data_IF_244918603459
#
_entry.id   IF_244918603459
#
_cell.length_a   1.000
_cell.length_b   1.000
_cell.length_c   1.000
_cell.angle_alpha   90.00
_cell.angle_beta   90.00
_cell.angle_gamma   90.00
#
_symmetry.space_group_name_H-M   'P 1'
#
loop_
_entity.id
_entity.type
_entity.pdbx_description
1 polymer ?
#
# COMPACT_ATOMS: atom_id res chain seq x y z
N UNK A 1 -1.63 21.63 7.07
CA UNK A 1 -1.43 20.35 5.98
C UNK A 1 -1.94 20.92 5.03
N UNK A 2 -2.01 20.06 3.58
CA UNK A 2 -2.31 20.36 2.79
C UNK A 2 -3.75 19.49 2.75
N UNK A 3 -4.81 19.80 2.35
CA UNK A 3 -5.83 19.11 2.96
C UNK A 3 -6.09 18.42 1.09
N UNK A 4 -5.36 18.58 -0.05
CA UNK A 4 -5.41 18.04 -1.27
C UNK A 4 -4.73 16.87 -1.19
N UNK A 5 -3.82 15.89 -0.57
CA UNK A 5 -3.13 15.11 0.19
C UNK A 5 -3.42 13.93 0.30
N UNK A 6 -3.72 12.10 -0.08
CA UNK A 6 -4.97 11.42 0.71
C UNK A 6 -4.15 11.10 1.91
N UNK A 7 -4.92 11.40 2.93
CA UNK A 7 -4.48 10.89 4.39
C UNK A 7 -5.29 9.79 4.54
N UNK A 8 -4.85 8.58 5.49
CA UNK A 8 -6.04 7.74 5.66
C UNK A 8 -6.07 7.94 7.32
N UNK A 9 -6.91 7.83 8.13
CA UNK A 9 -7.48 8.01 8.72
C UNK A 9 -6.92 6.76 10.54
N UNK A 10 -6.04 6.21 9.72
CA UNK A 10 -5.50 5.10 10.24
C UNK A 10 -4.45 5.42 11.41
N UNK A 11 -4.23 5.50 12.66
CA UNK A 11 -3.27 5.75 13.18
C UNK A 11 -2.15 4.78 14.20
N UNK A 12 -0.66 4.62 14.26
CA UNK A 12 0.07 3.83 14.79
C UNK A 12 -0.78 2.95 15.86
N UNK A 13 -1.30 3.69 16.73
CA UNK A 13 -1.98 2.93 18.07
C UNK A 13 -2.85 2.22 17.70
N UNK A 14 -4.01 2.71 16.71
CA UNK A 14 -5.19 1.88 16.59
C UNK A 14 -5.02 0.46 15.75
N UNK A 15 -3.81 0.77 15.31
CA UNK A 15 -3.64 -0.14 13.77
C UNK A 15 -2.57 -1.25 13.67
N UNK A 16 -0.92 -0.52 14.18
CA UNK A 16 0.06 -0.92 14.02
C UNK A 16 0.64 -2.12 15.53
N UNK A 17 -0.60 -2.59 16.50
CA UNK A 17 -0.46 -3.54 17.36
C UNK A 17 -0.31 -4.66 17.00
N UNK A 18 0.64 -5.67 17.60
CA UNK A 18 0.32 -7.19 16.82
C UNK A 18 0.41 -7.53 18.04
N UNK A 19 -1.04 -9.08 18.64
CA UNK A 19 -0.63 -9.79 19.47
C UNK A 19 0.27 -10.80 19.51
N UNK A 20 0.85 -11.54 20.72
CA UNK A 20 1.40 -12.45 21.08
C UNK A 20 2.95 -12.10 21.51
N UNK A 21 3.94 -12.22 21.80
CA UNK A 21 5.00 -12.37 22.08
C UNK A 21 6.09 -11.97 21.05
N UNK A 22 6.53 -10.39 21.56
CA UNK A 22 7.37 -10.26 20.31
C UNK A 22 9.65 -11.39 20.63
N UNK A 23 9.85 -11.02 19.00
CA UNK A 23 11.49 -11.19 18.95
C UNK A 23 12.14 -12.24 20.07
N UNK A 24 13.04 -12.40 20.82
CA UNK A 24 13.66 -10.74 21.86
C UNK A 24 14.80 -10.19 20.54
N UNK A 25 15.04 -9.34 21.66
CA UNK A 25 16.15 -8.04 20.68
C UNK A 25 17.03 -8.22 19.71
N UNK A 26 18.17 -9.52 20.25
CA UNK A 26 19.00 -9.78 19.00
C UNK A 26 18.66 -10.41 17.95
N UNK A 27 17.32 -11.35 18.00
CA UNK A 27 16.73 -11.94 16.63
C UNK A 27 16.39 -10.14 15.80
N UNK A 28 15.65 -9.29 16.44
CA UNK A 28 15.71 -7.95 15.91
C UNK A 28 16.68 -7.42 14.89
N UNK A 29 17.49 -7.34 15.79
CA UNK A 29 18.96 -6.78 15.33
C UNK A 29 20.08 -7.31 14.66
N UNK A 30 19.65 -8.93 14.27
CA UNK A 30 20.19 -9.23 13.11
C UNK A 30 19.42 -9.79 11.69
N UNK A 31 17.92 -9.24 12.10
CA UNK A 31 17.34 -9.04 11.11
C UNK A 31 17.40 -7.82 10.34
N UNK A 32 17.52 -6.51 11.47
CA UNK A 32 17.59 -5.52 10.76
C UNK A 32 19.25 -5.18 10.14
N UNK A 33 20.15 -6.08 10.78
CA UNK A 33 21.00 -5.90 10.09
C UNK A 33 21.84 -6.70 8.80
N UNK A 34 20.74 -7.50 8.89
CA UNK A 34 20.50 -8.41 7.35
C UNK A 34 20.12 -7.90 6.13
N UNK A 35 18.65 -7.16 6.56
CA UNK A 35 18.09 -6.20 5.91
C UNK A 35 18.80 -5.33 5.10
N UNK A 36 19.92 -4.22 6.15
CA UNK A 36 20.48 -3.17 5.61
C UNK A 36 21.61 -3.79 4.86
N UNK A 37 22.70 -4.54 5.46
CA UNK A 37 23.57 -5.19 4.36
C UNK A 37 22.64 -5.76 2.88
N UNK A 38 21.66 -6.39 3.12
CA UNK A 38 21.14 -6.23 1.89
C UNK A 38 20.56 -5.48 0.82
N UNK A 39 20.32 -4.06 1.65
CA UNK A 39 20.51 -2.81 0.89
C UNK A 39 21.64 -2.28 0.02
N UNK A 40 22.62 -2.58 1.12
CA UNK A 40 24.08 -1.56 0.82
C UNK A 40 24.81 -2.53 0.27
N UNK A 41 24.61 -3.90 -0.24
CA UNK A 41 24.79 -4.53 -0.90
C UNK A 41 24.48 -4.09 -3.02
N UNK A 42 22.94 -4.01 -2.52
CA UNK A 42 22.34 -3.77 -4.06
C UNK A 42 22.82 -2.69 -4.50
N UNK A 43 23.83 -1.77 -3.45
CA UNK A 43 24.37 -0.17 -4.21
C UNK A 43 25.16 -0.57 -5.55
N UNK A 44 26.29 -1.31 -4.96
CA UNK A 44 27.30 -1.22 -6.20
C UNK A 44 26.58 -2.45 -7.21
N UNK A 45 26.15 -3.26 -6.47
CA UNK A 45 25.42 -4.53 -8.07
C UNK A 45 24.76 -3.26 -8.88
N UNK A 46 23.53 -2.77 -8.67
CA UNK A 46 22.60 -1.97 -9.22
C UNK A 46 23.21 -2.31 -10.91
N UNK A 47 24.67 -1.60 -11.12
CA UNK A 47 25.08 -1.07 -12.45
C UNK A 47 25.37 -2.59 -13.18
N UNK A 48 26.19 -3.58 -12.34
CA UNK A 48 25.85 -4.90 -13.07
C UNK A 48 24.91 -5.48 -12.73
N UNK A 49 23.81 -5.66 -12.77
CA UNK A 49 22.52 -6.14 -12.22
C UNK A 49 21.88 -5.57 -14.02
N UNK A 50 22.17 -4.31 -14.70
CA UNK A 50 21.53 -3.78 -15.74
C UNK A 50 21.85 -4.26 -16.99
N UNK A 51 23.40 -4.57 -17.22
CA UNK A 51 23.73 -5.41 -18.22
C UNK A 51 23.29 -6.95 -18.26
N UNK A 52 22.66 -7.53 -17.32
CA UNK A 52 21.89 -8.89 -17.72
C UNK A 52 20.71 -8.85 -18.38
N UNK A 53 20.42 -9.85 -19.54
CA UNK A 53 19.68 -10.06 -20.17
C UNK A 53 18.07 -9.65 -19.32
N UNK A 54 17.32 -9.37 -19.89
CA UNK A 54 15.27 -9.47 -18.99
C UNK A 54 15.41 -10.53 -18.57
N UNK A 55 15.03 -11.43 -18.88
CA UNK A 55 14.70 -12.82 -17.96
C UNK A 55 15.87 -13.12 -16.67
N UNK A 56 17.19 -13.18 -16.85
CA UNK A 56 17.90 -12.82 -15.60
C UNK A 56 17.55 -11.56 -14.84
N UNK A 57 17.73 -10.73 -14.89
CA UNK A 57 17.61 -9.30 -14.27
C UNK A 57 16.11 -9.82 -13.87
N UNK A 58 15.19 -10.17 -13.88
CA UNK A 58 14.11 -10.46 -13.19
C UNK A 58 13.76 -11.29 -12.44
N UNK A 59 14.70 -12.24 -12.27
CA UNK A 59 15.15 -13.45 -11.55
C UNK A 59 15.85 -13.20 -10.36
N UNK A 60 16.76 -12.68 -10.58
CA UNK A 60 17.81 -11.70 -9.75
C UNK A 60 16.81 -10.79 -8.17
N UNK A 61 16.24 -9.76 -9.42
CA UNK A 61 15.50 -8.69 -8.67
C UNK A 61 13.98 -9.70 -7.83
N UNK A 62 13.89 -10.60 -8.73
CA UNK A 62 12.42 -11.53 -7.65
C UNK A 62 13.56 -12.04 -6.52
N UNK A 63 14.45 -12.38 -6.50
CA UNK A 63 15.14 -13.31 -5.45
C UNK A 63 15.71 -12.29 -4.37
N UNK A 64 16.67 -11.41 -4.58
CA UNK A 64 16.88 -10.07 -3.54
C UNK A 64 15.80 -9.20 -3.06
N UNK A 65 14.61 -8.96 -4.11
CA UNK A 65 13.32 -8.51 -2.80
C UNK A 65 12.88 -9.33 -1.93
N UNK A 66 12.59 -10.77 -2.80
CA UNK A 66 12.24 -11.93 -1.43
C UNK A 66 13.46 -12.01 -0.32
N UNK A 67 14.40 -11.94 -0.66
CA UNK A 67 15.55 -11.95 0.30
C UNK A 67 15.13 -10.69 1.69
N UNK A 68 15.13 -9.72 1.06
CA UNK A 68 14.63 -8.66 1.60
C UNK A 68 13.60 -8.00 2.24
N UNK A 69 12.66 -8.81 2.21
CA UNK A 69 10.97 -9.32 2.63
C UNK A 69 11.46 -10.26 3.76
N UNK A 70 12.01 -11.47 3.86
CA UNK A 70 12.41 -12.68 4.49
C UNK A 70 13.49 -12.40 5.76
N UNK A 71 14.64 -11.12 5.39
CA UNK A 71 14.98 -10.85 6.26
C UNK A 71 14.33 -9.85 7.63
N UNK A 72 13.63 -9.38 7.27
CA UNK A 72 12.37 -8.87 8.24
C UNK A 72 11.61 -9.71 9.25
N UNK A 73 11.70 -11.42 8.46
CA UNK A 73 10.78 -11.95 8.95
C UNK A 73 9.82 -12.33 8.82
N UNK A 74 9.25 -11.81 7.41
CA UNK A 74 8.33 -12.00 7.19
C UNK A 74 7.82 -13.45 6.10
N UNK A 75 7.10 -13.95 6.12
CA UNK A 75 6.76 -14.89 5.39
C UNK A 75 6.60 -14.92 3.93
N UNK A 76 6.48 -14.60 2.67
CA UNK A 76 5.39 -14.26 1.18
C UNK A 76 4.80 -15.69 0.73
N UNK A 77 4.00 -15.63 0.82
CA UNK A 77 2.77 -16.43 0.23
C UNK A 77 1.91 -15.57 -0.74
N UNK A 78 2.28 -16.44 -2.00
CA UNK A 78 1.34 -16.14 -3.64
C UNK A 78 0.57 -16.63 -4.01
N UNK A 79 -0.45 -15.99 -4.42
CA UNK A 79 -2.03 -17.09 -4.50
C UNK A 79 -2.13 -16.40 -6.39
N UNK A 80 -2.59 -17.07 -7.00
CA UNK A 80 -2.39 -16.75 -8.70
C UNK A 80 -1.69 -17.15 -9.39
N UNK A 81 -1.65 -16.78 -10.48
CA UNK A 81 -0.14 -16.89 -11.61
C UNK A 81 -0.09 -15.27 -12.08
N UNK A 82 0.72 -14.35 -12.47
CA UNK A 82 1.04 -13.96 -13.16
C UNK A 82 0.56 -13.96 -14.72
N UNK A 83 -0.40 -12.78 -15.56
CA UNK A 83 -0.54 -12.54 -17.24
C UNK A 83 0.24 -13.04 -17.31
N UNK A 84 0.11 -12.70 -18.98
CA UNK A 84 1.77 -13.07 -19.96
C UNK A 84 2.30 -11.56 -19.56
N UNK A 85 3.80 -12.07 -20.19
CA UNK A 85 4.77 -10.81 -20.54
C UNK A 85 4.46 -9.79 -21.29
N UNK A 86 4.84 -8.67 -20.82
CA UNK A 86 4.76 -7.01 -21.70
C UNK A 86 4.26 -6.19 -20.68
N UNK A 87 3.96 -4.80 -21.13
CA UNK A 87 3.64 -3.70 -20.42
C UNK A 87 2.06 -3.82 -19.41
N UNK A 88 2.14 -3.56 -18.90
CA UNK A 88 0.93 -3.15 -18.15
C UNK A 88 1.28 -2.77 -16.61
N UNK A 89 -0.07 -2.01 -16.17
CA UNK A 89 -0.27 -1.29 -14.81
C UNK A 89 -0.59 -2.14 -13.84
N UNK A 90 0.51 -2.46 -12.97
CA UNK A 90 0.37 -3.35 -11.41
C UNK A 90 -0.19 -2.14 -10.76
N UNK A 91 -1.61 -2.48 -9.94
CA UNK A 91 -2.52 -1.91 -9.08
C UNK A 91 -2.43 -2.52 -7.93
N UNK A 92 -1.97 -1.75 -6.86
CA UNK A 92 -2.59 -2.41 -5.43
C UNK A 92 -2.47 -1.67 -4.24
N UNK A 93 -3.00 -2.51 -3.42
CA UNK A 93 -3.54 -1.46 -2.13
C UNK A 93 -2.45 -1.61 -1.36
N UNK A 94 -2.11 -0.25 -0.59
CA UNK A 94 -0.95 0.01 0.19
C UNK A 94 -1.21 -0.23 1.93
N UNK A 95 -0.63 -1.00 2.49
CA UNK A 95 -0.05 -1.51 3.59
C UNK A 95 0.96 -0.34 4.44
N UNK A 96 2.10 -1.03 3.65
CA UNK A 96 3.57 -0.61 4.43
C UNK A 96 4.71 -0.12 3.20
N UNK A 97 5.53 0.34 3.97
CA UNK A 97 7.13 0.48 2.58
C UNK A 97 7.54 -0.93 2.48
N UNK A 98 7.31 -1.68 3.22
CA UNK A 98 7.37 -3.30 2.75
C UNK A 98 6.73 -3.75 1.58
N UNK A 99 5.50 -3.05 0.73
CA UNK A 99 4.43 -3.52 -0.11
C UNK A 99 5.52 -3.37 -1.26
N UNK A 100 6.57 -2.42 -1.08
CA UNK A 100 7.35 -2.27 -2.77
C UNK A 100 8.59 -3.37 -2.80
N UNK A 101 8.86 -3.73 -1.89
CA UNK A 101 9.72 -4.82 -2.11
C UNK A 101 9.16 -6.34 -2.58
N UNK A 102 8.25 -6.19 -1.92
CA UNK A 102 6.73 -7.71 -1.55
C UNK A 102 6.60 -7.62 -3.10
N UNK A 103 6.24 -6.90 -3.41
CA UNK A 103 5.65 -6.47 -5.22
C UNK A 103 6.95 -6.77 -6.09
N UNK A 104 7.99 -6.27 -5.73
CA UNK A 104 8.87 -6.62 -6.89
C UNK A 104 9.26 -8.12 -6.57
N UNK A 105 9.62 -8.83 -5.46
CA UNK A 105 9.65 -10.19 -5.54
C UNK A 105 8.39 -10.78 -6.02
N UNK A 106 7.57 -10.71 -6.37
CA UNK A 106 6.38 -11.21 -6.93
C UNK A 106 6.75 -10.74 -8.16
N UNK A 107 6.42 -9.61 -8.53
CA UNK A 107 6.25 -9.26 -10.19
C UNK A 107 7.55 -7.92 -10.31
N UNK A 108 8.38 -8.49 -10.83
CA UNK A 108 9.38 -7.06 -11.07
C UNK A 108 8.76 -6.24 -12.17
N UNK A 109 8.69 -4.70 -11.58
CA UNK A 109 8.26 -3.83 -12.25
C UNK A 109 8.64 -2.34 -11.66
N UNK A 110 8.69 -1.64 -12.68
CA UNK A 110 9.23 0.24 -12.36
C UNK A 110 8.02 0.75 -11.25
N UNK A 111 8.16 1.04 -9.97
CA UNK A 111 7.95 1.75 -9.10
C UNK A 111 7.43 2.85 -9.46
N UNK A 112 5.92 3.33 -8.62
CA UNK A 112 5.79 4.84 -9.14
C UNK A 112 5.90 5.47 -7.14
N UNK A 113 7.06 6.23 -6.96
CA UNK A 113 7.60 6.41 -5.85
C UNK A 113 7.46 8.16 -5.88
N UNK A 114 7.43 8.60 -4.92
CA UNK A 114 7.28 9.90 -4.43
C UNK A 114 8.50 10.80 -4.72
N UNK A 115 8.96 12.19 -5.09
CA UNK A 115 9.92 12.52 -5.90
C UNK A 115 10.84 13.05 -4.42
N UNK A 116 10.46 12.74 -2.87
CA UNK A 116 11.59 13.10 -2.07
C UNK A 116 12.00 11.59 -1.97
N UNK A 117 11.61 10.56 -1.64
CA UNK A 117 12.38 8.94 -2.13
C UNK A 117 13.30 8.92 -3.01
N UNK A 118 13.38 9.99 -3.80
CA UNK A 118 14.57 9.87 -5.10
C UNK A 118 15.78 10.84 -4.49
N UNK A 119 15.33 11.65 -3.24
CA UNK A 119 16.52 12.23 -2.52
C UNK A 119 16.98 11.55 -1.60
N UNK A 120 16.58 10.49 -0.76
CA UNK A 120 17.10 9.71 0.29
C UNK A 120 18.35 8.95 0.17
N UNK A 121 19.24 9.34 0.84
CA UNK A 121 20.43 8.52 0.92
C UNK A 121 20.27 7.05 0.77
N UNK A 122 21.31 6.55 0.20
CA UNK A 122 21.62 5.16 -0.40
C UNK A 122 20.07 4.42 -1.20
N UNK A 123 18.89 4.86 -0.82
CA UNK A 123 17.35 4.56 -1.50
C UNK A 123 16.92 5.06 -2.56
N UNK A 124 17.23 6.83 -2.80
CA UNK A 124 17.04 7.13 -3.87
C UNK A 124 17.69 6.97 -5.02
N UNK A 125 19.26 6.84 -5.18
CA UNK A 125 19.92 5.78 -6.07
C UNK A 125 19.77 4.80 -6.54
N UNK A 126 19.64 3.90 -5.44
CA UNK A 126 18.99 2.33 -5.84
C UNK A 126 18.08 2.45 -6.62
N UNK A 127 16.61 3.34 -6.18
CA UNK A 127 15.52 3.19 -6.77
C UNK A 127 15.79 4.14 -8.25
N UNK A 128 16.03 4.95 -8.43
CA UNK A 128 16.37 5.72 -9.81
C UNK A 128 17.32 4.36 -10.56
N UNK A 129 18.42 3.86 -9.93
CA UNK A 129 18.87 2.62 -10.92
C UNK A 129 17.99 1.46 -11.40
N UNK A 130 17.03 1.22 -10.31
CA UNK A 130 15.61 0.27 -10.58
C UNK A 130 14.74 0.27 -11.46
N UNK A 131 15.07 2.20 -11.61
CA UNK A 131 14.17 1.99 -13.15
C UNK A 131 12.59 3.20 -12.06
N UNK A 132 12.79 3.38 -11.18
CA UNK A 132 11.63 3.85 -10.58
C UNK A 132 11.05 5.00 -11.18
N UNK A 133 9.99 5.44 -11.08
CA UNK A 133 9.68 6.53 -11.65
C UNK A 133 8.88 7.87 -10.30
N UNK A 134 9.55 8.85 -10.61
CA UNK A 134 9.43 9.84 -9.47
C UNK A 134 7.95 10.80 -9.58
N UNK A 135 7.11 10.92 -8.59
CA UNK A 135 6.07 11.63 -8.69
C UNK A 135 5.88 13.08 -7.75
N UNK A 136 5.94 14.29 -8.06
CA UNK A 136 5.97 15.03 -7.18
C UNK A 136 4.24 15.70 -6.93
N UNK A 137 3.49 14.52 -5.50
CA UNK A 137 2.09 14.37 -5.49
C UNK A 137 1.47 15.79 -4.93
N UNK A 138 2.29 16.84 -4.56
CA UNK A 138 1.66 18.13 -4.46
C UNK A 138 1.21 19.21 -5.39
N UNK A 139 2.33 18.76 -6.31
CA UNK A 139 2.19 19.78 -8.14
C UNK A 139 1.12 18.64 -9.02
N UNK A 140 0.36 19.28 -8.79
CA UNK A 140 -1.00 19.05 -9.89
C UNK A 140 -0.59 19.51 -11.23
N UNK A 141 0.41 20.22 -11.42
CA UNK A 141 1.42 20.71 -13.03
C UNK A 141 2.35 19.62 -13.20
N UNK A 142 2.62 18.91 -12.41
CA UNK A 142 3.70 18.39 -12.30
C UNK A 142 2.59 16.66 -13.88
N UNK A 143 1.85 16.43 -12.92
CA UNK A 143 0.64 15.39 -13.12
C UNK A 143 0.89 14.66 -14.54
N UNK A 144 0.86 15.34 -15.77
CA UNK A 144 0.67 15.36 -17.06
C UNK A 144 2.20 14.74 -17.65
N UNK A 145 3.43 15.17 -16.98
CA UNK A 145 4.39 14.57 -17.22
C UNK A 145 4.54 13.18 -16.80
N UNK A 146 3.85 13.04 -15.50
CA UNK A 146 3.70 11.90 -14.83
C UNK A 146 3.48 10.76 -15.41
N UNK A 147 2.28 11.09 -16.32
CA UNK A 147 1.38 10.26 -16.74
C UNK A 147 1.84 10.03 -18.10
N UNK A 148 2.41 10.63 -19.02
CA UNK A 148 3.28 10.47 -20.17
C UNK A 148 4.49 9.66 -19.49
N UNK A 149 5.31 9.85 -18.87
CA UNK A 149 6.24 8.97 -18.68
C UNK A 149 5.66 7.22 -18.04
N UNK A 150 4.93 7.34 -17.56
CA UNK A 150 4.27 5.66 -17.19
C UNK A 150 3.72 5.39 -18.80
N UNK A 151 2.89 6.31 -19.74
CA UNK A 151 2.70 5.38 -20.77
C UNK A 151 3.76 5.00 -21.60
N UNK A 152 4.78 5.52 -21.72
CA UNK A 152 5.57 5.53 -22.62
C UNK A 152 6.56 4.54 -21.64
N UNK A 153 6.85 4.26 -20.71
CA UNK A 153 7.10 2.70 -19.74
C UNK A 153 6.64 1.87 -20.24
N UNK A 154 5.01 1.28 -20.51
CA UNK A 154 3.84 0.95 -20.53
C UNK A 154 4.43 0.35 -22.29
N UNK A 155 4.34 1.23 -22.89
CA UNK A 155 4.28 1.07 -24.16
C UNK A 155 5.90 0.43 -24.70
N UNK A 156 7.21 0.74 -24.33
CA UNK A 156 8.41 0.05 -24.22
C UNK A 156 8.20 -1.42 -23.65
N UNK A 157 7.26 -1.87 -23.36
CA UNK A 157 6.71 -3.47 -22.67
C UNK A 157 6.94 -3.37 -21.10
N UNK A 158 7.61 -2.38 -20.30
CA UNK A 158 7.73 -2.58 -18.87
C UNK A 158 6.44 -2.80 -18.37
N UNK A 159 5.94 -3.36 -16.62
CA UNK A 159 5.34 -3.40 -16.44
C UNK A 159 5.55 -2.30 -15.06
N UNK A 160 4.44 -1.22 -15.08
CA UNK A 160 4.68 -0.59 -13.73
C UNK A 160 3.80 -0.64 -12.61
N UNK A 161 4.47 -0.35 -11.69
CA UNK A 161 3.48 -0.62 -9.87
C UNK A 161 2.96 1.39 -9.69
N UNK A 162 2.03 0.60 -9.28
CA UNK A 162 1.51 1.79 -8.29
C UNK A 162 0.64 1.05 -7.66
N UNK A 163 1.00 2.24 -6.19
CA UNK A 163 -0.28 2.48 -5.11
C UNK A 163 -1.41 3.24 -5.05
N UNK A 164 -2.57 3.21 -5.88
CA UNK A 164 -3.26 4.29 -6.41
C UNK A 164 -4.51 4.90 -5.04
N UNK A 165 -4.41 4.47 -3.83
CA UNK A 165 -4.92 4.95 -3.13
C UNK A 165 -3.63 5.96 -2.34
N UNK A 166 -2.43 6.66 -2.94
CA UNK A 166 -1.69 7.49 -2.88
C UNK A 166 -0.94 8.05 -1.34
N UNK A 167 -1.52 6.90 -0.66
CA UNK A 167 -1.37 6.99 0.76
C UNK A 167 -1.13 5.48 1.72
N UNK A 168 -0.57 4.87 2.38
CA UNK A 168 -0.92 3.83 3.10
C UNK A 168 -1.49 3.71 4.05
N UNK A 169 -2.58 2.26 4.52
CA UNK A 169 -3.66 2.34 4.91
C UNK A 169 -3.11 1.11 6.00
N UNK A 170 -4.25 0.97 6.93
CA UNK A 170 -3.82 -0.48 7.98
C UNK A 170 -4.32 -2.36 7.53
N UNK A 171 -4.83 -2.11 6.02
CA UNK A 171 -5.46 -3.20 5.61
C UNK A 171 -6.98 -3.72 6.68
N UNK A 172 -6.98 -2.76 7.22
CA UNK A 172 -8.40 -2.77 7.96
C UNK A 172 -9.73 -1.75 7.13
N UNK A 173 -8.80 -0.57 7.16
CA UNK A 173 -9.41 0.38 6.42
C UNK A 173 -8.98 0.71 5.04
N UNK A 174 -9.44 1.16 3.75
CA UNK A 174 -8.64 1.66 2.85
C UNK A 174 -9.49 2.46 1.62
N UNK A 175 -8.57 3.27 0.91
CA UNK A 175 -8.77 3.86 0.07
C UNK A 175 -9.17 4.37 -0.65
N UNK A 176 -9.84 5.50 -1.66
CA UNK A 176 -10.67 5.48 -2.71
C UNK A 176 -9.12 5.40 -3.83
N UNK A 177 -9.51 4.76 -4.92
CA UNK A 177 -7.74 4.48 -6.02
C UNK A 177 -8.39 6.07 -6.81
N UNK A 178 -6.94 6.63 -7.15
CA UNK A 178 -6.21 7.56 -7.45
C UNK A 178 -6.78 7.67 -8.92
N UNK A 179 -7.33 8.09 -9.97
CA UNK A 179 -7.64 8.10 -11.35
C UNK A 179 -5.96 8.13 -12.40
N UNK A 180 -5.07 8.92 -11.93
CA UNK A 180 -4.00 9.91 -12.67
C UNK A 180 -3.49 8.55 -13.41
N UNK A 181 -2.87 7.48 -12.18
CA UNK A 181 -1.81 6.21 -12.96
C UNK A 181 -3.20 5.31 -14.39
N UNK A 182 -4.09 5.41 -13.81
CA UNK A 182 -5.18 4.81 -14.99
C UNK A 182 -5.18 5.07 -16.38
N UNK A 183 -5.32 6.78 -16.45
CA UNK A 183 -5.15 7.53 -18.05
C UNK A 183 -4.20 6.74 -18.61
N UNK A 184 -2.67 6.06 -18.26
CA UNK A 184 -1.88 6.11 -18.67
C UNK A 184 -2.08 4.77 -19.18
N UNK A 185 -2.60 3.92 -18.92
CA UNK A 185 -3.16 2.37 -18.97
C UNK A 185 -3.66 2.47 -20.31
N UNK A 186 -4.93 3.41 -20.35
CA UNK A 186 -5.60 3.70 -21.13
C UNK A 186 -5.05 4.49 -22.89
N UNK A 187 -4.19 4.96 -22.36
CA UNK A 187 -2.98 5.67 -23.04
C UNK A 187 -2.25 4.49 -24.17
N UNK A 188 -1.65 3.91 -23.20
CA UNK A 188 -0.67 2.73 -23.49
C UNK A 188 -1.50 1.95 -24.09
N UNK A 189 -2.98 1.64 -23.99
CA UNK A 189 -3.48 0.60 -24.44
C UNK A 189 -3.14 -1.04 -23.89
N UNK A 190 -2.56 -0.03 -22.60
CA UNK A 190 -2.49 -2.32 -21.92
C UNK A 190 -3.65 -2.60 -21.03
N UNK A 191 -3.41 -4.08 -20.64
CA UNK A 191 -4.08 -4.50 -19.14
C UNK A 191 -3.86 -3.88 -18.08
N UNK A 192 -4.65 -3.42 -17.28
CA UNK A 192 -4.05 -3.72 -15.91
C UNK A 192 -4.45 -4.86 -15.10
N UNK A 193 -3.35 -5.47 -14.09
CA UNK A 193 -2.99 -6.54 -13.16
C UNK A 193 -3.24 -5.58 -12.14
N UNK A 194 -4.77 -6.07 -11.50
CA UNK A 194 -5.20 -5.78 -10.33
C UNK A 194 -4.05 -7.12 -9.16
N UNK A 195 -3.12 -6.60 -7.92
CA UNK A 195 -2.84 -7.28 -7.01
C UNK A 195 -3.44 -6.83 -5.59
N UNK A 196 -4.18 -7.69 -4.57
CA UNK A 196 -4.35 -7.55 -3.18
C UNK A 196 -3.23 -8.17 -2.41
N UNK A 197 -2.31 -6.72 -1.16
CA UNK A 197 -1.65 -7.52 -0.22
C UNK A 197 -2.35 -7.21 1.29
N UNK A 198 -2.11 -8.54 1.57
CA UNK A 198 -2.26 -8.74 3.28
C UNK A 198 -1.71 -8.96 3.93
N UNK A 199 -1.53 -8.68 4.99
CA UNK A 199 -0.99 -9.01 6.01
C UNK A 199 -1.25 -9.68 7.64
N UNK A 200 -0.81 -11.52 7.37
CA UNK A 200 -1.85 -12.14 8.34
C UNK A 200 -0.73 -13.12 9.37
N UNK A 201 -1.35 -13.70 10.49
CA UNK A 201 -0.95 -14.10 11.78
C UNK A 201 -0.85 -15.15 10.85
N UNK A 202 -0.28 -16.68 12.05
CA UNK A 202 -0.72 -17.94 11.23
C UNK A 202 -1.95 -18.45 12.12
N UNK A 203 -3.18 -17.94 12.91
CA UNK A 203 -4.19 -18.25 13.26
C UNK A 203 -4.94 -17.52 12.02
N UNK A 204 -4.57 -17.08 10.81
CA UNK A 204 -5.15 -16.36 9.33
C UNK A 204 -5.45 -14.84 10.61
N UNK A 205 -5.81 -14.17 11.15
CA UNK A 205 -5.82 -12.96 11.68
C UNK A 205 -5.11 -11.47 11.18
N UNK A 206 -5.26 -10.80 10.82
CA UNK A 206 -4.52 -9.31 10.51
C UNK A 206 -3.13 -9.06 11.33
N UNK A 207 -2.00 -8.80 10.86
CA UNK A 207 -0.94 -8.86 11.59
C UNK A 207 -0.84 -7.35 11.50
N UNK A 208 -0.93 -6.52 12.63
CA UNK A 208 -0.66 -5.01 12.54
C UNK A 208 0.88 -4.85 12.51
N UNK A 209 1.81 -5.19 12.86
CA UNK A 209 3.00 -4.92 12.95
C UNK A 209 3.50 -3.75 11.97
N UNK A 210 3.03 -4.71 10.39
CA UNK A 210 3.58 -4.09 8.79
C UNK A 210 2.83 -2.95 8.51
N UNK A 211 1.85 -2.11 9.33
CA UNK A 211 1.39 -1.43 8.98
C UNK A 211 1.95 -0.30 9.82
N UNK A 212 2.32 0.40 7.93
CA UNK A 212 3.04 2.19 8.14
C UNK A 212 2.17 3.07 7.90
N UNK A 213 1.50 3.90 9.11
CA UNK A 213 0.43 4.56 8.86
C UNK A 213 0.02 6.12 9.66
N UNK A 214 -0.09 7.39 9.72
CA UNK A 214 -0.56 8.56 10.40
C UNK A 214 1.59 8.71 10.29
N UNK A 215 1.06 8.98 11.78
CA UNK A 215 2.58 9.66 12.20
C UNK A 215 3.28 8.37 12.84
N UNK A 216 3.88 7.43 11.98
CA UNK A 216 4.20 6.56 12.14
C UNK A 216 6.00 6.75 11.83
N UNK A 217 7.16 6.73 12.87
CA UNK A 217 8.57 7.07 12.26
C UNK A 217 8.86 5.76 11.79
N UNK A 218 9.59 5.69 11.10
CA UNK A 218 10.18 4.78 10.27
C UNK A 218 10.60 3.69 10.72
N UNK A 219 11.49 4.37 12.00
CA UNK A 219 12.46 3.53 12.90
C UNK A 219 11.44 3.14 13.67
N UNK A 220 10.62 3.26 14.60
CA UNK A 220 9.47 2.25 15.20
C UNK A 220 8.68 1.77 14.07
N UNK A 221 8.63 1.81 13.06
CA UNK A 221 8.01 0.53 11.71
C UNK A 221 9.11 -0.38 11.69
N UNK A 222 10.35 -0.51 11.56
CA UNK A 222 11.48 -1.00 10.98
C UNK A 222 11.66 -1.48 12.80
N UNK A 223 11.84 -1.21 13.59
CA UNK A 223 11.92 -2.79 15.03
C UNK A 223 10.59 -3.07 15.08
N UNK A 224 9.22 -2.83 15.09
CA UNK A 224 8.15 -3.42 15.07
C UNK A 224 8.22 -4.76 14.21
N UNK A 225 8.17 -4.35 13.37
CA UNK A 225 8.42 -5.50 11.76
C UNK A 225 9.70 -6.46 12.18
N UNK A 226 10.36 -5.68 12.50
CA UNK A 226 11.71 -6.97 12.97
C UNK A 226 11.37 -7.77 14.19
N UNK A 227 10.91 -6.67 15.48
CA UNK A 227 10.18 -8.22 16.52
C UNK A 227 9.26 -8.54 16.49
N UNK A 228 8.48 -8.71 14.74
CA UNK A 228 7.33 -9.06 14.88
C UNK A 228 7.84 -10.57 14.70
N UNK A 229 6.32 -11.58 15.21
CA UNK A 229 6.23 -13.22 14.97
C UNK A 229 5.72 -13.83 14.12
N UNK A 230 5.87 -15.08 13.31
CA UNK A 230 4.76 -15.29 12.23
C UNK A 230 4.24 -14.54 11.58
N UNK A 231 4.78 -13.62 11.43
CA UNK A 231 3.78 -12.98 9.86
C UNK A 231 4.04 -13.40 8.68
N UNK A 232 2.81 -13.29 7.78
CA UNK A 232 2.83 -13.90 6.31
C UNK A 232 2.49 -12.88 5.50
N UNK A 233 2.88 -11.69 4.13
CA UNK A 233 2.46 -11.37 3.23
C UNK A 233 1.79 -12.35 2.44
N UNK A 234 0.99 -12.00 2.19
CA UNK A 234 -0.22 -12.99 1.37
C UNK A 234 0.09 -11.56 0.04
N UNK A 235 -0.03 -12.13 -0.79
CA UNK A 235 0.24 -11.29 -2.61
C UNK A 235 -1.01 -11.84 -3.13
N UNK A 236 -2.25 -11.70 -3.59
CA UNK A 236 -3.17 -12.20 -4.16
C UNK A 236 -3.13 -11.52 -6.00
N UNK A 237 -2.69 -12.16 -6.96
CA UNK A 237 -2.73 -12.07 -8.35
C UNK A 237 -4.16 -12.32 -8.87
N UNK A 238 -4.92 -11.21 -9.40
CA UNK A 238 -6.18 -11.30 -9.51
C UNK A 238 -6.34 -11.20 -11.19
N UNK A 239 -7.45 -11.04 -11.53
CA UNK A 239 -8.08 -11.62 -13.15
C UNK A 239 -7.56 -9.89 -13.15
N UNK A 240 -6.62 -10.04 -14.63
CA UNK A 240 -6.45 -8.39 -15.68
C UNK A 240 -7.39 -8.40 -16.26
N UNK A 241 -7.71 -6.44 -15.87
CA UNK A 241 -8.62 -5.96 -16.64
C UNK A 241 -8.04 -5.71 -18.09
N UNK A 242 -8.41 -6.31 -19.32
CA UNK A 242 -7.99 -6.16 -20.50
C UNK A 242 -8.17 -4.47 -21.14
N UNK A 243 -7.45 -4.43 -21.87
CA UNK A 243 -7.44 -2.85 -22.94
C UNK A 243 -8.66 -2.95 -22.77
N UNK A 244 -9.45 -1.48 -23.36
CA UNK A 244 -10.75 -1.44 -23.69
C UNK A 244 -11.92 -1.97 -23.00
N UNK A 245 -11.89 -2.60 -21.92
CA UNK A 245 -13.19 -2.91 -21.47
C UNK A 245 -13.37 -1.84 -20.76
N UNK A 246 -12.86 -0.49 -20.48
CA UNK A 246 -14.04 0.48 -19.82
C UNK A 246 -13.31 2.00 -20.16
N UNK A 247 -14.18 2.66 -20.77
CA UNK A 247 -14.25 3.59 -21.74
C UNK A 247 -13.15 5.07 -20.58
N UNK A 248 -13.11 5.50 -19.36
CA UNK A 248 -12.33 6.02 -19.02
C UNK A 248 -11.66 5.75 -17.86
N UNK A 249 -11.14 6.73 -16.99
CA UNK A 249 -9.98 6.53 -16.20
C UNK A 249 -10.42 6.20 -14.67
N UNK A 250 -11.97 6.76 -14.50
CA UNK A 250 -12.80 6.62 -13.70
C UNK A 250 -13.67 4.93 -13.10
N UNK A 251 -13.99 4.75 -14.35
CA UNK A 251 -14.94 3.76 -14.49
C UNK A 251 -13.48 2.48 -13.99
N UNK A 252 -12.29 2.17 -15.02
CA UNK A 252 -11.21 1.65 -14.95
C UNK A 252 -10.83 1.46 -13.12
N UNK A 253 -10.66 3.05 -12.83
CA UNK A 253 -10.05 2.86 -11.52
C UNK A 253 -10.61 2.63 -10.66
N UNK A 254 -12.59 2.29 -10.96
CA UNK A 254 -13.29 1.89 -9.90
C UNK A 254 -13.63 0.79 -9.97
N UNK A 255 -13.05 -0.24 -11.01
CA UNK A 255 -13.08 -1.67 -11.50
C UNK A 255 -11.82 -2.19 -10.61
N UNK A 256 -10.98 -1.54 -10.94
CA UNK A 256 -9.87 -1.79 -10.29
C UNK A 256 -9.77 -1.91 -8.88
N UNK A 257 -10.62 -0.57 -8.10
CA UNK A 257 -10.44 -0.92 -6.63
C UNK A 257 -11.45 -1.88 -6.06
N UNK A 258 -12.69 -2.50 -7.14
CA UNK A 258 -13.66 -3.36 -6.67
C UNK A 258 -12.92 -4.47 -6.21
N UNK A 259 -11.80 -5.17 -7.88
CA UNK A 259 -10.76 -6.03 -7.55
C UNK A 259 -10.06 -6.18 -6.54
N UNK A 260 -9.29 -5.33 -6.04
CA UNK A 260 -8.23 -5.06 -4.86
C UNK A 260 -9.11 -5.09 -3.91
N UNK A 261 -9.69 -5.00 -3.32
CA UNK A 261 -9.86 -4.57 -2.26
C UNK A 261 -11.54 -5.15 -1.53
N UNK A 262 -12.29 -5.49 -3.10
CA UNK A 262 -13.53 -6.64 -2.75
C UNK A 262 -14.48 -5.72 -2.62
N UNK A 263 -15.87 -5.93 -2.77
CA UNK A 263 -16.83 -5.60 -2.14
C UNK A 263 -16.73 -5.82 -0.58
N UNK A 264 -16.91 -5.19 -0.01
CA UNK A 264 -16.79 -5.14 1.34
C UNK A 264 -18.30 -6.14 2.18
N UNK A 265 -18.24 -6.93 2.16
CA UNK A 265 -19.03 -7.69 2.73
C UNK A 265 -19.78 -9.12 1.33
N UNK A 266 -18.21 -10.10 0.86
CA UNK A 266 -18.91 -11.47 0.57
C UNK A 266 -17.53 -12.44 0.94
N UNK A 267 -16.65 -12.60 1.78
CA UNK A 267 -16.20 -13.77 2.07
C UNK A 267 -17.04 -15.32 2.31
N UNK A 268 -17.46 -15.09 1.00
CA UNK A 268 -18.15 -16.61 1.43
C UNK A 268 -17.77 -17.76 2.00
N UNK A 269 -17.97 -18.19 3.20
CA UNK A 269 -17.40 -19.34 4.01
C UNK A 269 -17.63 -20.67 3.04
N UNK A 270 -15.92 -21.01 2.70
CA UNK A 270 -16.74 -22.69 2.30
C UNK A 270 -16.69 -23.45 3.10
N UNK A 271 -17.94 -23.64 3.16
CA UNK A 271 -18.56 -24.86 4.23
C UNK A 271 -19.02 -25.76 3.25
N UNK A 272 -18.36 -26.82 3.39
CA UNK A 272 -18.76 -28.57 2.58
C UNK A 272 -20.05 -28.79 3.89
N UNK A 273 -21.04 -29.07 2.85
CA UNK A 273 -21.72 -30.49 3.47
C UNK A 273 -22.39 -30.78 4.89
N UNK A 274 -23.49 -30.23 5.14
CA UNK A 274 -24.67 -30.39 6.48
C UNK A 274 -26.09 -31.04 5.26
N UNK A 275 -26.95 -32.28 4.84
CA UNK A 275 -28.00 -32.12 4.73
C UNK A 275 -29.10 -32.00 5.45
N UNK A 276 -29.94 -31.60 4.97
CA UNK A 276 -31.22 -31.62 5.82
C UNK A 276 -31.18 -29.89 7.00
N UNK A 277 -32.81 -29.27 6.78
CA UNK A 277 -34.19 -29.81 6.85
C UNK A 277 -34.93 -29.01 6.27
N UNK A 278 -36.45 -29.24 5.98
CA UNK A 278 -37.23 -28.20 5.25
C UNK A 278 -38.69 -28.32 6.08
N UNK A 279 -39.14 -26.72 5.92
CA UNK A 279 -40.36 -26.28 5.52
C UNK A 279 -40.58 -25.53 6.69
N UNK A 280 -41.79 -24.83 7.26
CA UNK A 280 -42.80 -24.01 5.94
C UNK A 280 -42.66 -22.73 6.74
N UNK A 281 -42.90 -21.68 5.05
CA UNK A 281 -43.98 -20.74 5.19
C UNK A 281 -44.35 -19.22 5.93
N UNK A 282 -44.03 -18.06 5.52
CA UNK A 282 -44.37 -16.83 6.16
C UNK A 282 -43.47 -15.76 5.44
N UNK A 283 -44.78 -14.34 5.25
CA UNK A 283 -44.57 -13.72 3.72
C UNK A 283 -43.57 -12.33 5.00
N UNK A 284 -43.11 -11.64 4.41
CA UNK A 284 -42.03 -10.56 4.89
C UNK A 284 -42.98 -9.08 5.40
N UNK A 285 -42.61 -9.18 6.79
CA UNK A 285 -43.80 -7.45 7.17
C UNK A 285 -42.74 -6.94 6.77
N UNK A 286 -43.51 -5.43 6.74
CA UNK A 286 -42.54 -4.64 6.37
C UNK A 286 -42.53 -3.26 7.55
N UNK A 287 -41.43 -3.06 7.93
CA UNK A 287 -41.58 -1.93 8.87
C UNK A 287 -41.99 -0.14 8.12
N UNK A 288 -43.02 -0.16 8.94
CA UNK A 288 -43.94 1.16 8.41
C UNK A 288 -43.07 2.49 8.53
N UNK A 289 -43.65 3.67 8.03
CA UNK A 289 -43.04 4.49 7.48
C UNK A 289 -42.96 5.90 9.42
N UNK A 290 -42.58 5.42 10.09
CA UNK A 290 -41.67 5.87 11.45
C UNK A 290 -40.62 6.22 11.28
N UNK A 291 -39.45 5.38 11.32
CA UNK A 291 -38.30 5.36 11.85
C UNK A 291 -37.70 6.32 10.36
N UNK A 292 -38.11 7.53 10.22
CA UNK A 292 -37.82 8.26 9.18
C UNK A 292 -37.56 9.53 9.59
N UNK A 293 -36.98 9.89 10.91
CA UNK A 293 -36.43 11.03 11.68
C UNK A 293 -35.83 10.65 13.11
N UNK A 294 -33.92 10.16 13.15
CA UNK A 294 -33.16 11.27 13.90
C UNK A 294 -31.95 10.54 13.48
N UNK A 295 -31.46 11.30 12.67
CA UNK A 295 -30.06 10.72 11.91
C UNK A 295 -29.12 12.09 11.60
N UNK A 296 -29.64 13.33 11.89
CA UNK A 296 -29.56 14.65 11.55
C UNK A 296 -29.15 15.21 12.71
N UNK A 297 -27.64 14.73 13.75
CA UNK A 297 -27.46 15.56 14.65
C UNK A 297 -25.62 15.98 15.04
N UNK A 298 -24.90 16.80 14.34
CA UNK A 298 -23.79 16.76 14.46
C UNK A 298 -23.04 16.31 15.98
N UNK A 299 -22.16 15.78 16.34
CA UNK A 299 -21.35 15.46 17.59
C UNK A 299 -20.14 16.54 17.97
N UNK A 300 -20.42 16.60 18.91
CA UNK A 300 -20.07 18.04 19.65
C UNK A 300 -18.45 18.01 19.74
N UNK A 301 -17.76 18.85 18.91
CA UNK A 301 -16.44 19.54 18.91
C UNK A 301 -15.87 19.50 20.10
N UNK A 302 -14.41 18.60 20.64
CA UNK A 302 -13.69 18.46 21.89
C UNK A 302 -13.03 19.31 21.93
N UNK A 303 -13.17 21.04 22.04
CA UNK A 303 -12.10 21.80 22.15
C UNK A 303 -12.69 22.60 22.63
N UNK A 304 -13.20 22.75 24.73
CA UNK A 304 -13.13 24.47 25.05
C UNK A 304 -12.35 23.95 26.40
N UNK A 305 -11.39 24.37 26.36
CA UNK A 305 -10.74 24.68 28.30
C UNK A 305 -10.23 26.22 27.86
N UNK A 306 -10.93 27.10 28.25
CA UNK A 306 -10.66 28.35 28.33
C UNK A 306 -9.79 28.63 30.00
N UNK A 307 -9.06 29.34 30.04
CA UNK A 307 -8.60 29.65 31.44
C UNK A 307 -7.67 31.14 31.16
N UNK A 308 -8.64 32.20 31.34
CA UNK A 308 -8.50 33.75 31.29
C UNK A 308 -7.71 33.96 33.03
N UNK A 309 -6.83 34.67 33.20
CA UNK A 309 -6.93 36.29 32.85
C UNK A 309 -5.78 37.01 33.15
N UNK A 310 -5.17 38.28 33.50
CA UNK A 310 -5.29 39.23 32.66
C UNK A 310 -4.21 39.57 32.49
N UNK A 311 -3.85 40.63 31.20
CA UNK A 311 -2.90 41.79 31.26
C UNK A 311 -2.51 42.88 32.28
N UNK A 312 -1.02 43.23 32.77
CA UNK A 312 -1.44 44.35 32.93
C UNK A 312 -0.07 44.67 32.69
N UNK A 313 0.52 46.47 32.66
CA UNK A 313 1.57 46.78 31.80
C UNK A 313 2.39 47.19 32.82
N UNK A 314 3.45 47.57 32.27
CA UNK A 314 4.95 48.18 32.29
C UNK A 314 5.92 48.28 32.14
N UNK A 315 6.70 49.42 31.57
CA UNK A 315 8.74 49.43 31.33
C UNK A 315 9.45 48.40 32.50
N UNK A 316 10.42 48.09 31.52
CA UNK A 316 11.86 48.55 32.22
C UNK A 316 13.37 47.86 31.27
N UNK A 317 14.11 49.34 30.97
CA UNK A 317 15.31 49.12 30.63
C UNK A 317 15.64 47.84 29.80
N UNK A 318 16.46 48.26 28.58
CA UNK A 318 17.83 47.38 28.29
C UNK A 318 19.15 47.91 29.13
N UNK A 319 20.20 47.07 29.93
CA UNK A 319 21.85 47.68 29.52
C UNK A 319 22.42 46.84 28.76
N UNK A 320 23.42 47.49 28.34
CA UNK A 320 24.33 46.92 27.64
C UNK A 320 24.79 45.62 27.31
#
# INVERSE_FOLDING_TARGET
>A
MNTWLPTSPCTPGACAHQPGRPAGAVRAVLRLATALALVLLAVPAAPAVRLLPAGPRRALVRAWSAALVRSMGVRITVHGSPGPAGGGLIVANHISWLDVPLVAAVLPSRMLAKSEIGAWPVLGPLAARAGTLFIERDRIRALPRTVAALTGAMRAGDRVTVFPEGSTWCGRAQGPFRRAAFQSALDARVPVQPLRIGYRLADGSLAGAPAFVGDDPLTASLWRIARARGVRAEVRLLPRIPPGRHADRRALAAAAREAVLGTTGRERPLLTGVPGQQRPGGEPDQPSATERDNAKRPAASVHQCASSRPASASSLRTPS
#
